data_IF_401365176159
#
_entry.id   IF_401365176159
#
_cell.length_a   1.000
_cell.length_b   1.000
_cell.length_c   1.000
_cell.angle_alpha   90.00
_cell.angle_beta   90.00
_cell.angle_gamma   90.00
#
_symmetry.space_group_name_H-M   'P 1'
#
loop_
_entity.id
_entity.type
_entity.pdbx_description
1 polymer ?
#
# COMPACT_ATOMS: atom_id res chain seq x y z
N UNK A 1 -14.82 6.12 -17.19
CA UNK A 1 -14.49 7.30 -16.82
C UNK A 1 -13.78 7.46 -15.49
N UNK A 2 -12.62 7.69 -15.23
CA UNK A 2 -12.26 7.90 -13.46
C UNK A 2 -12.42 9.30 -12.64
N UNK A 3 -12.74 9.52 -11.51
CA UNK A 3 -12.88 10.50 -10.89
C UNK A 3 -12.04 10.10 -9.47
N UNK A 4 -11.38 11.50 -9.48
CA UNK A 4 -10.57 11.65 -8.53
C UNK A 4 -10.80 13.24 -8.08
N UNK A 5 -9.67 13.50 -7.04
CA UNK A 5 -9.34 14.62 -6.13
C UNK A 5 -7.92 15.06 -6.26
N UNK A 6 -7.60 16.23 -6.28
CA UNK A 6 -6.46 16.62 -6.62
C UNK A 6 -5.56 16.33 -5.00
N UNK A 7 -4.78 15.62 -5.05
CA UNK A 7 -3.83 15.22 -4.40
C UNK A 7 -2.04 15.97 -4.60
N UNK A 8 -1.45 16.31 -3.30
CA UNK A 8 -0.36 17.22 -3.43
C UNK A 8 1.10 16.16 -3.88
N UNK A 9 0.72 14.64 -3.44
CA UNK A 9 1.87 13.67 -3.66
C UNK A 9 1.88 13.28 -5.22
N UNK A 10 0.73 13.55 -6.24
CA UNK A 10 0.81 13.37 -7.17
C UNK A 10 0.18 13.89 -7.85
N UNK A 11 -0.36 13.66 -9.04
CA UNK A 11 -1.21 13.94 -10.45
C UNK A 11 -2.20 13.29 -11.26
N UNK A 12 -3.10 14.04 -11.79
CA UNK A 12 -4.21 12.60 -12.75
C UNK A 12 -3.47 12.56 -14.08
N UNK A 13 -2.41 13.55 -14.34
CA UNK A 13 -1.78 13.60 -15.86
C UNK A 13 -2.40 14.28 -16.44
N UNK A 14 -3.31 15.08 -16.20
CA UNK A 14 -4.57 16.38 -16.61
C UNK A 14 -3.60 17.49 -16.50
N UNK A 15 -3.47 18.68 -17.49
CA UNK A 15 -2.55 20.01 -17.71
C UNK A 15 -3.44 20.84 -17.59
N UNK A 16 -4.83 20.72 -17.88
CA UNK A 16 -5.54 21.90 -17.96
C UNK A 16 -5.73 22.44 -17.11
N UNK A 17 -6.22 23.75 -17.20
CA UNK A 17 -6.61 24.36 -15.71
C UNK A 17 -8.52 24.05 -15.54
N UNK A 18 -8.70 24.05 -14.04
CA UNK A 18 -9.88 23.85 -13.73
C UNK A 18 -11.05 24.98 -13.58
N UNK A 19 -11.85 24.45 -14.49
CA UNK A 19 -12.93 25.75 -14.80
C UNK A 19 -14.50 25.34 -13.72
N UNK A 20 -14.38 25.96 -13.04
CA UNK A 20 -15.65 25.11 -12.02
C UNK A 20 -15.53 24.49 -10.89
N UNK A 21 -14.24 24.58 -11.21
CA UNK A 21 -13.85 23.31 -9.43
C UNK A 21 -13.58 22.12 -10.34
N UNK A 22 -13.60 21.49 -11.26
CA UNK A 22 -13.40 20.51 -12.57
C UNK A 22 -12.96 20.53 -13.35
N UNK A 23 -11.96 19.39 -13.75
CA UNK A 23 -10.91 19.45 -15.24
C UNK A 23 -11.45 17.95 -15.80
N UNK A 24 -11.32 18.20 -17.12
CA UNK A 24 -11.69 16.95 -17.51
C UNK A 24 -10.52 16.75 -18.84
N UNK A 25 -9.95 15.55 -18.94
CA UNK A 25 -9.56 15.03 -20.27
C UNK A 25 -9.45 13.76 -20.33
N UNK A 26 -8.32 13.06 -21.10
CA UNK A 26 -8.12 11.56 -21.59
C UNK A 26 -7.20 11.44 -21.40
N UNK A 27 -6.45 10.24 -20.66
CA UNK A 27 -5.07 10.31 -20.25
C UNK A 27 -4.29 8.61 -20.12
N UNK A 28 -3.89 8.05 -21.27
CA UNK A 28 -3.44 6.74 -21.86
C UNK A 28 -4.93 5.89 -21.48
N UNK A 29 -5.82 6.64 -22.72
CA UNK A 29 -7.04 6.00 -22.95
C UNK A 29 -8.47 6.18 -21.75
N UNK A 30 -7.95 6.68 -20.83
CA UNK A 30 -8.84 6.72 -19.71
C UNK A 30 -9.77 8.09 -19.52
N UNK A 31 -10.91 8.26 -19.69
CA UNK A 31 -11.65 9.66 -19.24
C UNK A 31 -11.33 10.18 -17.90
N UNK A 32 -11.57 11.20 -17.76
CA UNK A 32 -10.61 11.30 -16.51
C UNK A 32 -11.34 12.60 -15.82
N UNK A 33 -12.23 12.78 -14.78
CA UNK A 33 -12.91 13.89 -14.32
C UNK A 33 -12.58 14.04 -12.63
N UNK A 34 -11.11 15.37 -13.07
CA UNK A 34 -10.87 15.72 -11.67
C UNK A 34 -11.35 16.79 -10.68
N UNK A 35 -11.41 16.71 -9.85
CA UNK A 35 -11.96 18.32 -8.53
C UNK A 35 -10.63 18.65 -8.19
N UNK A 36 -11.42 20.29 -8.14
CA UNK A 36 -10.07 21.10 -7.20
C UNK A 36 -10.11 21.03 -5.84
N UNK A 37 -9.72 19.90 -5.45
CA UNK A 37 -9.88 19.03 -4.19
C UNK A 37 -8.86 18.60 -3.20
N UNK A 38 -7.77 20.07 -3.57
CA UNK A 38 -6.60 19.21 -2.55
C UNK A 38 -6.42 19.31 -0.97
N UNK A 39 -5.48 18.20 -0.93
CA UNK A 39 -5.49 17.55 0.33
C UNK A 39 -3.95 16.74 0.32
N UNK A 40 -3.06 17.00 1.66
CA UNK A 40 -1.68 16.25 1.77
C UNK A 40 -2.15 15.65 2.90
N UNK A 41 -0.94 14.61 3.21
CA UNK A 41 -1.14 13.31 4.28
C UNK A 41 -0.49 14.15 5.47
N UNK A 42 -0.33 15.53 5.29
CA UNK A 42 0.07 16.22 6.32
C UNK A 42 -1.35 17.35 7.10
N UNK A 43 -2.15 17.52 6.08
CA UNK A 43 -3.72 18.24 6.47
C UNK A 43 -3.97 17.44 7.94
N UNK A 44 -4.39 17.95 8.37
CA UNK A 44 -5.10 17.43 9.92
C UNK A 44 -6.72 16.83 9.58
N UNK A 45 -6.86 15.75 10.95
CA UNK A 45 -8.28 14.96 10.42
C UNK A 45 -9.21 16.00 9.63
N UNK A 46 -9.67 16.46 10.44
CA UNK A 46 -10.80 17.72 10.05
C UNK A 46 -10.69 18.36 8.75
N UNK A 47 -9.75 18.76 8.13
CA UNK A 47 -9.75 19.17 7.00
C UNK A 47 -9.54 18.01 6.17
N UNK A 48 -9.14 16.59 6.51
CA UNK A 48 -9.32 16.21 5.25
C UNK A 48 -10.52 15.12 5.46
N UNK A 49 -11.23 15.16 6.51
CA UNK A 49 -12.68 14.87 6.34
C UNK A 49 -13.65 15.88 5.69
N UNK A 50 -13.33 16.73 5.73
CA UNK A 50 -14.47 17.86 4.49
C UNK A 50 -14.27 17.79 2.97
N UNK A 51 -13.00 17.30 3.26
CA UNK A 51 -12.78 17.14 1.76
C UNK A 51 -13.17 15.94 1.05
N UNK A 52 -12.56 14.86 1.93
CA UNK A 52 -13.31 13.53 1.46
C UNK A 52 -14.89 13.72 1.38
N UNK A 53 -15.38 14.22 2.17
CA UNK A 53 -17.02 14.61 2.50
C UNK A 53 -17.55 15.67 0.92
N UNK A 54 -16.69 16.48 0.73
CA UNK A 54 -17.25 17.08 -0.58
C UNK A 54 -16.32 16.24 -1.92
N UNK A 55 -15.71 15.79 -1.61
CA UNK A 55 -15.62 14.90 -2.74
C UNK A 55 -16.92 13.64 -3.11
N UNK A 56 -17.04 12.95 -2.26
CA UNK A 56 -18.55 12.35 -2.12
C UNK A 56 -19.08 12.77 -2.62
N UNK A 57 -20.06 14.00 -2.15
CA UNK A 57 -21.09 14.61 -2.49
C UNK A 57 -21.03 14.79 -4.21
N UNK A 58 -19.94 15.65 -5.02
CA UNK A 58 -19.49 16.23 -6.25
C UNK A 58 -19.57 14.58 -6.93
N UNK A 59 -19.73 13.92 -5.92
CA UNK A 59 -19.38 12.30 -7.10
C UNK A 59 -20.87 11.81 -7.32
N UNK A 60 -21.72 11.77 -5.89
CA UNK A 60 -23.05 11.34 -6.14
C UNK A 60 -23.50 12.41 -6.88
N UNK A 61 -23.61 13.63 -8.02
CA UNK A 61 -23.84 14.78 -8.98
C UNK A 61 -23.14 13.89 -10.05
N UNK A 62 -22.10 12.67 -10.46
CA UNK A 62 -21.85 12.20 -11.53
C UNK A 62 -22.27 11.03 -11.65
N UNK A 63 -22.85 10.54 -10.28
CA UNK A 63 -23.35 9.25 -10.50
C UNK A 63 -24.81 9.23 -10.81
N UNK A 64 -25.62 10.37 -11.08
CA UNK A 64 -26.56 10.92 -11.95
C UNK A 64 -26.60 11.06 -13.12
N UNK A 65 -25.65 11.78 -13.45
CA UNK A 65 -25.41 12.61 -14.93
C UNK A 65 -24.72 11.77 -15.80
N UNK A 66 -23.66 11.03 -15.11
CA UNK A 66 -23.16 10.21 -16.76
C UNK A 66 -23.35 8.90 -16.94
N UNK A 67 -22.91 8.57 -18.04
CA UNK A 67 -23.60 7.10 -18.30
C UNK A 67 -22.29 6.11 -17.93
N UNK A 68 -23.25 4.90 -17.52
CA UNK A 68 -22.05 3.76 -17.29
C UNK A 68 -23.23 2.72 -16.94
N UNK A 69 -22.23 1.32 -17.30
CA UNK A 69 -23.09 0.30 -16.63
C UNK A 69 -22.61 -0.05 -14.84
N UNK A 70 -21.99 0.21 -14.60
CA UNK A 70 -20.99 -0.35 -13.33
C UNK A 70 -20.38 1.04 -12.41
N UNK A 71 -20.57 0.98 -11.62
CA UNK A 71 -19.86 2.34 -10.42
C UNK A 71 -19.15 1.19 -9.50
N UNK A 72 -17.59 1.57 -9.76
CA UNK A 72 -16.64 0.69 -8.90
C UNK A 72 -16.37 2.11 -8.03
N UNK A 73 -15.94 1.63 -6.83
CA UNK A 73 -15.54 3.21 -5.79
C UNK A 73 -14.74 1.88 -4.64
N UNK A 74 -13.41 2.72 -4.86
CA UNK A 74 -12.28 2.12 -3.59
C UNK A 74 -12.16 3.01 -2.40
N UNK A 75 -12.06 2.20 -1.15
CA UNK A 75 -11.24 2.73 -0.30
C UNK A 75 -9.66 3.35 -0.44
N UNK A 76 -9.53 4.29 0.33
CA UNK A 76 -9.34 5.15 1.09
C UNK A 76 -9.97 6.52 0.13
N UNK A 77 -10.78 7.05 0.97
CA UNK A 77 -11.33 7.36 2.00
C UNK A 77 -13.08 6.11 1.88
N UNK A 78 -13.26 5.99 3.38
CA UNK A 78 -14.15 5.12 3.60
C UNK A 78 -15.66 5.73 2.70
N UNK A 79 -15.80 7.17 2.62
CA UNK A 79 -16.69 7.91 1.83
C UNK A 79 -16.82 8.01 0.52
N UNK A 80 -15.75 7.07 -0.31
CA UNK A 80 -15.86 7.02 -1.63
C UNK A 80 -16.90 5.92 -1.95
N UNK A 81 -17.40 4.77 -0.81
CA UNK A 81 -18.72 4.23 -0.78
C UNK A 81 -20.05 4.79 -1.04
N UNK A 82 -19.95 6.31 -0.94
CA UNK A 82 -21.44 7.12 -0.75
C UNK A 82 -22.18 7.17 -2.01
N UNK A 83 -21.38 7.69 -3.01
CA UNK A 83 -22.28 7.57 -4.66
C UNK A 83 -22.29 6.53 -4.92
N UNK A 84 -21.62 5.11 -4.40
CA UNK A 84 -22.06 3.84 -4.97
C UNK A 84 -23.53 3.65 -4.27
N UNK A 85 -23.57 4.00 -3.34
CA UNK A 85 -24.86 3.70 -2.29
C UNK A 85 -26.22 4.23 -2.94
N UNK A 86 -25.98 5.53 -3.04
CA UNK A 86 -26.80 6.20 -4.43
C UNK A 86 -27.13 5.85 -5.71
N UNK A 87 -26.11 5.13 -6.52
CA UNK A 87 -26.36 4.91 -7.73
C UNK A 87 -26.74 3.69 -7.71
N UNK A 88 -26.77 2.39 -6.61
CA UNK A 88 -27.30 1.20 -6.51
C UNK A 88 -28.90 1.17 -6.17
N UNK A 89 -29.28 2.16 -5.38
CA UNK A 89 -30.64 2.47 -4.40
C UNK A 89 -31.42 3.48 -5.13
N UNK A 90 -31.12 4.48 -5.55
CA UNK A 90 -31.64 5.63 -6.51
C UNK A 90 -31.46 5.63 -8.28
N UNK A 91 -30.52 4.83 -8.59
CA UNK A 91 -30.73 4.64 -9.90
C UNK A 91 -30.56 3.20 -10.74
N UNK A 92 -30.87 2.56 -9.57
CA UNK A 92 -30.19 0.56 -9.67
C UNK A 92 -29.28 0.06 -10.55
N UNK A 93 -28.06 0.74 -10.42
CA UNK A 93 -26.86 0.57 -11.08
C UNK A 93 -25.51 -0.36 -10.79
N UNK A 94 -25.72 -1.58 -10.78
CA UNK A 94 -24.52 -2.38 -10.15
C UNK A 94 -23.51 -1.30 -9.34
N UNK A 95 -23.10 -1.80 -8.25
CA UNK A 95 -22.06 -1.13 -7.46
C UNK A 95 -21.08 -2.30 -6.61
N UNK A 96 -20.00 -2.00 -7.21
CA UNK A 96 -18.62 -3.29 -6.97
C UNK A 96 -17.88 -2.04 -5.86
N UNK A 97 -17.37 -2.66 -4.65
CA UNK A 97 -16.85 -1.83 -3.69
C UNK A 97 -15.54 -2.30 -3.08
N UNK A 98 -14.27 -1.77 -3.51
CA UNK A 98 -12.50 -2.62 -3.33
C UNK A 98 -13.04 -1.63 -1.85
N UNK A 99 -12.24 -2.65 -0.70
CA UNK A 99 -11.86 -2.39 0.14
C UNK A 99 -10.45 -2.45 0.47
N UNK A 100 -9.79 -1.70 0.37
CA UNK A 100 -7.97 -1.22 1.19
C UNK A 100 -7.59 -1.83 2.64
N UNK A 101 -8.36 -1.21 3.24
CA UNK A 101 -8.19 -1.14 4.45
C UNK A 101 -9.69 -1.31 5.53
N UNK A 102 -9.71 -1.76 6.61
CA UNK A 102 -11.20 -2.20 7.28
C UNK A 102 -11.21 -0.59 8.30
N UNK A 103 -12.26 0.12 7.56
CA UNK A 103 -12.66 1.43 8.37
C UNK A 103 -13.73 0.75 9.51
N UNK A 104 -14.51 0.94 10.30
CA UNK A 104 -13.21 2.47 11.09
C UNK A 104 -12.18 0.95 11.87
N UNK A 105 -12.23 0.04 11.84
CA UNK A 105 -11.28 -0.95 12.80
C UNK A 105 -10.06 -0.28 12.87
N UNK A 106 -8.94 -0.22 11.46
CA UNK A 106 -7.73 0.27 11.41
C UNK A 106 -7.70 1.63 12.18
N UNK A 107 -7.95 3.01 11.74
CA UNK A 107 -8.01 4.18 12.75
C UNK A 107 -8.19 3.89 13.84
N UNK A 108 -9.18 3.44 14.43
CA UNK A 108 -9.49 2.91 15.89
C UNK A 108 -8.27 2.49 16.66
N UNK A 109 -7.68 1.34 16.30
CA UNK A 109 -6.93 0.40 17.05
C UNK A 109 -5.14 1.20 16.40
N UNK A 110 -5.14 2.17 15.94
CA UNK A 110 -4.22 3.24 15.73
C UNK A 110 -3.86 4.22 16.83
N UNK A 111 -5.34 4.55 17.67
CA UNK A 111 -5.53 5.67 18.14
C UNK A 111 -6.09 6.82 17.76
N UNK A 112 -5.90 6.72 15.91
CA UNK A 112 -6.37 7.74 15.46
C UNK A 112 -7.57 8.66 15.54
N UNK A 113 -8.54 8.06 15.45
CA UNK A 113 -10.10 8.30 15.63
C UNK A 113 -10.34 7.23 16.96
N UNK A 114 -10.95 8.15 18.28
CA UNK A 114 -11.39 7.41 19.54
C UNK A 114 -12.47 8.40 20.23
N UNK A 115 -13.14 9.24 19.49
CA UNK A 115 -14.89 9.40 19.60
C UNK A 115 -15.61 8.12 19.07
N UNK A 116 -16.66 7.85 19.91
CA UNK A 116 -17.37 6.74 19.66
C UNK A 116 -18.46 6.89 18.65
N UNK A 117 -18.91 8.44 18.83
CA UNK A 117 -19.92 8.95 17.97
C UNK A 117 -19.30 8.87 16.55
N UNK A 118 -18.19 9.20 15.91
CA UNK A 118 -17.41 9.61 14.98
C UNK A 118 -17.30 7.52 14.72
N UNK A 119 -16.52 6.76 15.26
CA UNK A 119 -16.91 5.31 14.61
C UNK A 119 -17.97 4.96 15.26
N UNK A 120 -19.03 4.90 15.50
CA UNK A 120 -20.26 4.58 14.88
C UNK A 120 -20.73 5.30 13.66
N UNK A 121 -20.79 5.85 13.37
CA UNK A 121 -21.31 7.07 12.15
C UNK A 121 -20.22 6.05 11.18
N UNK A 122 -19.05 6.07 11.32
CA UNK A 122 -18.17 4.98 9.61
C UNK A 122 -18.74 3.73 9.97
N UNK A 123 -18.82 2.93 11.28
CA UNK A 123 -19.57 1.48 11.16
C UNK A 123 -20.53 1.03 10.35
N UNK A 124 -21.76 2.34 10.59
CA UNK A 124 -22.87 2.40 10.05
C UNK A 124 -22.45 2.58 8.62
N UNK A 125 -21.38 3.65 8.40
CA UNK A 125 -21.36 4.43 6.22
C UNK A 125 -20.71 2.28 5.86
N UNK A 126 -19.71 1.74 6.89
CA UNK A 126 -19.51 0.61 6.34
C UNK A 126 -20.17 -0.30 5.51
N UNK A 127 -21.43 -1.07 6.66
CA UNK A 127 -22.41 -1.46 7.06
C UNK A 127 -23.20 -1.14 5.44
N UNK A 128 -23.56 0.35 5.19
CA UNK A 128 -23.62 0.92 4.13
C UNK A 128 -23.71 0.72 2.52
N UNK A 129 -22.30 0.29 2.66
CA UNK A 129 -21.42 0.40 1.29
C UNK A 129 -21.45 -1.04 1.08
N UNK A 130 -21.18 -1.98 2.17
CA UNK A 130 -21.16 -2.91 2.11
C UNK A 130 -22.79 -3.73 1.79
N UNK A 131 -23.87 -3.63 2.37
CA UNK A 131 -24.61 -3.77 1.92
C UNK A 131 -25.55 -3.41 0.89
N UNK A 132 -24.97 -2.16 0.30
CA UNK A 132 -25.33 -1.83 -1.11
C UNK A 132 -24.55 -2.25 -2.07
N UNK A 133 -23.44 -2.80 -1.76
CA UNK A 133 -22.54 -3.87 -2.95
C UNK A 133 -23.22 -4.76 -3.36
N UNK A 134 -23.44 -5.19 -5.20
CA UNK A 134 -23.39 -6.24 -5.64
C UNK A 134 -22.00 -7.21 -5.27
N UNK A 135 -21.04 -6.51 -5.22
CA UNK A 135 -19.90 -7.19 -5.15
C UNK A 135 -18.84 -6.35 -4.08
N UNK A 136 -17.90 -7.57 -3.66
CA UNK A 136 -17.10 -7.20 -3.05
C UNK A 136 -15.75 -7.21 -3.56
N UNK A 137 -14.46 -6.12 -3.02
CA UNK A 137 -13.25 -6.71 -3.30
C UNK A 137 -12.24 -6.49 -2.44
N UNK A 138 -11.96 -7.30 -1.56
CA UNK A 138 -10.00 -7.20 -0.60
C UNK A 138 -8.99 -7.68 -0.81
N UNK A 139 -8.56 -6.19 -0.67
CA UNK A 139 -7.16 -6.70 -0.86
C UNK A 139 -5.87 -7.51 -0.12
N UNK A 140 -6.62 -7.93 0.44
CA UNK A 140 -5.67 -9.12 1.61
C UNK A 140 -6.34 -10.08 2.11
N UNK A 141 -6.17 -11.42 2.51
CA UNK A 141 -7.51 -11.97 3.38
C UNK A 141 -7.70 -11.90 4.61
N UNK A 142 -7.43 -10.84 5.34
CA UNK A 142 -8.21 -10.36 6.18
C UNK A 142 -8.74 -9.40 6.01
N UNK A 143 -8.72 -8.61 4.96
CA UNK A 143 -9.96 -7.26 4.60
C UNK A 143 -11.00 -8.60 4.20
N UNK A 144 -10.85 -10.02 3.18
CA UNK A 144 -12.49 -10.72 2.75
C UNK A 144 -12.90 -11.24 3.69
N UNK A 145 -11.88 -11.39 5.23
CA UNK A 145 -12.31 -12.20 6.05
C UNK A 145 -13.38 -10.98 7.11
N UNK A 146 -12.80 -9.94 7.12
CA UNK A 146 -13.50 -8.46 7.79
C UNK A 146 -14.98 -8.06 6.77
N UNK A 147 -14.59 -8.26 5.75
CA UNK A 147 -16.06 -8.45 5.07
C UNK A 147 -16.94 -9.07 4.96
N UNK A 148 -16.99 -10.38 5.57
CA UNK A 148 -17.19 -11.54 5.57
C UNK A 148 -18.18 -11.07 6.97
N UNK A 149 -17.50 -10.83 7.80
CA UNK A 149 -17.92 -10.98 8.92
C UNK A 149 -19.04 -9.72 9.36
N UNK A 150 -19.01 -8.78 8.21
CA UNK A 150 -20.19 -7.87 8.13
C UNK A 150 -21.21 -8.30 7.59
N UNK A 151 -21.26 -9.76 7.12
CA UNK A 151 -22.54 -9.93 6.53
C UNK A 151 -22.30 -10.32 5.49
N UNK A 152 -21.67 -10.13 4.67
CA UNK A 152 -21.43 -9.89 3.14
C UNK A 152 -21.53 -11.85 2.66
N UNK A 153 -22.29 -12.26 2.15
CA UNK A 153 -21.92 -13.68 1.51
C UNK A 153 -20.52 -14.07 0.84
N UNK A 154 -19.53 -14.51 1.50
CA UNK A 154 -18.23 -14.80 0.80
C UNK A 154 -18.13 -14.87 -0.97
N UNK A 155 -19.31 -15.55 -1.79
CA UNK A 155 -19.77 -15.73 -2.85
C UNK A 155 -19.50 -14.81 -3.49
N UNK A 156 -19.52 -13.15 -2.83
CA UNK A 156 -19.82 -11.89 -3.21
C UNK A 156 -18.55 -11.31 -3.02
N UNK A 157 -17.35 -11.76 -2.35
CA UNK A 157 -16.02 -11.05 -2.37
C UNK A 157 -14.81 -11.46 -2.59
N UNK A 158 -14.20 -10.95 -3.77
CA UNK A 158 -13.02 -11.94 -4.62
C UNK A 158 -11.34 -10.75 -3.81
N UNK A 159 -11.25 -11.82 -3.58
CA UNK A 159 -9.59 -11.18 -3.19
C UNK A 159 -8.63 -11.25 -4.55
N UNK A 160 -8.16 -9.81 -4.42
CA UNK A 160 -7.75 -9.29 -5.42
C UNK A 160 -6.81 -8.45 -4.76
N UNK A 161 -5.44 -8.74 -4.41
CA UNK A 161 -4.23 -8.12 -3.48
C UNK A 161 -3.96 -7.05 -4.96
N UNK A 162 -2.68 -5.91 -4.70
CA UNK A 162 -1.63 -5.72 -4.61
C UNK A 162 -1.24 -6.12 -5.74
N UNK A 163 -0.83 -5.44 -7.30
CA UNK A 163 0.27 -6.94 -8.10
C UNK A 163 1.35 -6.11 -8.51
N UNK A 164 2.29 -7.27 -8.84
CA UNK A 164 3.61 -6.94 -9.22
C UNK A 164 3.69 -6.01 -11.09
N UNK A 165 4.26 -5.25 -10.96
CA UNK A 165 4.77 -4.43 -12.06
C UNK A 165 6.50 -5.24 -13.00
N UNK A 166 5.94 -6.16 -13.58
CA UNK A 166 7.13 -7.18 -13.58
C UNK A 166 8.24 -6.40 -15.11
N UNK A 167 7.45 -6.04 -15.64
CA UNK A 167 7.99 -5.33 -16.96
C UNK A 167 9.14 -3.99 -16.33
N UNK A 168 8.20 -3.54 -14.60
CA UNK A 168 9.28 -2.18 -14.72
C UNK A 168 10.31 -2.62 -13.75
N UNK A 169 10.21 -3.76 -12.36
CA UNK A 169 11.09 -4.16 -11.29
C UNK A 169 12.13 -5.34 -12.09
N UNK A 170 12.06 -6.10 -13.67
CA UNK A 170 12.68 -6.79 -14.00
C UNK A 170 14.04 -5.90 -15.45
N UNK A 171 13.60 -4.93 -15.37
CA UNK A 171 14.92 -3.65 -15.97
C UNK A 171 15.83 -3.55 -15.46
N UNK A 172 16.82 -4.29 -15.44
CA UNK A 172 18.10 -4.11 -14.89
C UNK A 172 18.93 -2.37 -15.40
N UNK A 173 18.03 -1.87 -16.35
CA UNK A 173 18.79 -0.75 -17.14
C UNK A 173 19.21 0.52 -16.36
N UNK A 174 20.21 0.92 -15.86
CA UNK A 174 20.60 1.87 -14.76
C UNK A 174 20.52 1.36 -13.42
N UNK A 175 21.35 0.45 -12.99
CA UNK A 175 21.38 0.30 -11.38
C UNK A 175 22.37 1.55 -10.53
N UNK A 176 21.77 1.69 -9.25
CA UNK A 176 22.50 2.82 -8.91
C UNK A 176 22.29 2.38 -7.05
N UNK A 177 23.25 2.87 -6.49
CA UNK A 177 23.30 2.65 -4.94
C UNK A 177 23.67 4.57 -4.76
N UNK A 178 23.26 4.46 -3.38
CA UNK A 178 23.72 5.68 -2.28
C UNK A 178 25.08 6.10 -2.31
N UNK A 179 25.98 6.96 -2.32
CA UNK A 179 27.24 7.23 -2.54
C UNK A 179 27.96 7.10 -1.21
N UNK A 180 26.83 6.63 0.19
CA UNK A 180 27.14 6.12 0.77
C UNK A 180 26.88 4.80 1.54
N UNK A 181 26.62 3.76 0.70
CA UNK A 181 26.67 2.54 0.82
C UNK A 181 27.54 1.58 0.12
N UNK A 182 28.65 1.49 0.50
CA UNK A 182 29.92 0.69 -0.43
C UNK A 182 29.38 -0.36 -1.15
N UNK A 183 30.19 -0.69 -2.49
CA UNK A 183 29.75 -1.75 -3.57
C UNK A 183 29.69 -3.19 -2.55
N UNK A 184 30.37 -3.50 -1.50
CA UNK A 184 30.72 -4.91 -0.66
C UNK A 184 29.67 -4.29 0.61
N UNK A 185 28.82 -3.40 0.65
CA UNK A 185 28.10 -3.53 1.86
C UNK A 185 26.86 -4.14 1.42
N UNK A 186 26.24 -5.07 2.37
CA UNK A 186 24.85 -5.29 2.37
C UNK A 186 23.48 -4.47 2.71
N UNK A 187 23.19 -3.92 1.68
CA UNK A 187 22.24 -2.54 1.22
C UNK A 187 20.59 -3.52 1.32
N UNK A 188 20.17 -3.23 2.33
CA UNK A 188 18.95 -3.33 3.06
C UNK A 188 17.69 -2.40 2.86
N UNK A 189 16.90 -2.20 2.06
CA UNK A 189 15.93 -1.12 1.48
C UNK A 189 14.65 -0.92 1.83
N UNK A 190 14.40 0.04 2.32
CA UNK A 190 12.84 0.83 2.82
C UNK A 190 12.04 1.27 1.99
N UNK A 191 11.25 1.26 1.36
CA UNK A 191 10.83 2.57 0.02
C UNK A 191 9.42 2.80 0.98
N UNK A 192 9.30 3.94 0.84
CA UNK A 192 7.43 4.56 1.04
C UNK A 192 7.63 5.54 2.44
N UNK A 193 6.24 5.58 2.92
CA UNK A 193 6.08 6.95 3.39
C UNK A 193 6.75 6.88 4.98
N UNK A 194 7.85 7.75 5.44
CA UNK A 194 7.98 7.83 6.76
C UNK A 194 6.85 8.24 7.92
N UNK A 195 5.83 7.14 8.29
CA UNK A 195 5.27 7.56 9.08
C UNK A 195 4.47 6.74 10.04
N UNK A 196 3.74 7.17 10.65
CA UNK A 196 3.37 6.00 12.45
C UNK A 196 3.19 4.85 11.90
N UNK A 197 2.58 4.12 10.53
CA UNK A 197 2.04 2.99 10.40
C UNK A 197 3.29 2.06 9.96
N UNK A 198 4.49 2.46 9.32
CA UNK A 198 5.46 1.80 9.29
C UNK A 198 6.05 1.52 9.83
N UNK A 199 6.70 2.34 11.13
CA UNK A 199 7.00 1.77 12.70
C UNK A 199 8.58 1.59 12.38
N UNK A 200 9.45 2.87 11.84
CA UNK A 200 10.58 2.24 11.04
C UNK A 200 11.51 2.69 12.38
N UNK A 201 11.34 2.85 13.79
CA UNK A 201 11.89 3.17 14.81
C UNK A 201 12.47 0.98 15.03
N UNK A 202 11.47 0.53 14.73
CA UNK A 202 12.06 -0.94 14.92
C UNK A 202 13.37 -1.15 13.96
N UNK A 203 13.80 -0.48 13.18
CA UNK A 203 14.64 -0.31 12.35
C UNK A 203 16.15 -0.16 12.37
N UNK A 204 16.14 1.09 13.14
CA UNK A 204 16.57 2.04 13.92
C UNK A 204 17.10 1.42 15.55
N UNK A 205 16.26 0.53 15.72
CA UNK A 205 16.99 -0.44 16.78
C UNK A 205 17.54 -1.29 16.57
N UNK A 206 17.27 -2.29 15.10
CA UNK A 206 18.32 -3.29 14.70
C UNK A 206 19.20 -2.87 14.48
N UNK A 207 19.75 -1.51 13.49
CA UNK A 207 20.89 -0.90 12.85
C UNK A 207 22.03 -0.46 14.24
N UNK A 208 21.01 -0.30 15.23
CA UNK A 208 21.54 -0.45 16.88
C UNK A 208 22.45 -1.55 17.06
N UNK A 209 21.78 -2.72 17.13
CA UNK A 209 21.87 -3.90 17.62
C UNK A 209 23.06 -4.41 16.44
N UNK A 210 23.21 -4.44 15.20
CA UNK A 210 24.32 -4.20 14.25
C UNK A 210 25.45 -3.33 14.60
N UNK A 211 25.35 -2.34 14.81
CA UNK A 211 26.53 -1.69 14.95
C UNK A 211 27.54 -2.06 16.82
N UNK A 212 26.63 -2.79 17.48
CA UNK A 212 26.80 -3.35 18.66
C UNK A 212 27.98 -4.34 18.53
N UNK A 213 27.39 -4.94 17.25
CA UNK A 213 28.23 -6.61 17.45
C UNK A 213 29.20 -5.91 16.22
N UNK A 214 29.83 -4.76 15.58
CA UNK A 214 30.61 -3.94 14.66
C UNK A 214 30.73 -4.69 13.48
N UNK A 215 29.08 -4.92 12.65
CA UNK A 215 28.66 -5.21 11.53
C UNK A 215 28.37 -3.69 10.58
N UNK A 216 29.25 -3.41 10.47
CA UNK A 216 29.49 -2.23 9.90
C UNK A 216 29.44 -2.25 8.37
N UNK A 217 29.42 -3.18 7.74
CA UNK A 217 29.07 -3.80 6.33
C UNK A 217 27.42 -4.42 5.80
N UNK A 218 26.83 -3.70 7.30
CA UNK A 218 25.58 -3.68 6.68
C UNK A 218 24.58 -2.09 6.76
N UNK A 219 24.32 -1.52 5.56
CA UNK A 219 23.20 -0.69 5.68
C UNK A 219 22.07 -0.63 5.43
N UNK A 220 21.11 0.38 6.01
CA UNK A 220 19.71 0.13 6.10
C UNK A 220 19.05 1.04 5.11
N UNK A 221 18.86 1.68 4.40
CA UNK A 221 18.68 2.64 3.44
C UNK A 221 17.15 3.21 2.93
N UNK A 222 16.80 4.22 3.62
CA UNK A 222 15.34 4.71 3.67
C UNK A 222 14.68 5.61 2.58
N UNK A 223 14.21 5.19 1.93
CA UNK A 223 13.73 6.08 0.35
C UNK A 223 12.29 6.31 1.11
N UNK A 224 12.40 8.23 0.58
CA UNK A 224 10.41 8.28 1.03
C UNK A 224 10.97 9.38 1.59
N UNK A 225 9.26 9.95 1.87
CA UNK A 225 9.04 11.33 2.78
C UNK A 225 7.79 11.12 3.83
N UNK A 226 7.78 11.83 4.83
CA UNK A 226 6.33 11.57 5.67
C UNK A 226 6.90 12.45 7.29
N UNK A 227 5.78 12.54 7.89
CA UNK A 227 5.84 13.51 9.23
C UNK A 227 7.23 12.82 9.86
N UNK A 228 7.78 11.72 10.21
CA UNK A 228 8.35 11.37 10.98
C UNK A 228 10.22 11.08 10.28
N UNK A 229 10.01 11.72 9.23
CA UNK A 229 11.35 11.79 8.49
C UNK A 229 12.95 12.52 9.64
N UNK A 230 11.95 13.39 10.28
CA UNK A 230 13.17 14.33 10.71
C UNK A 230 13.46 13.93 12.17
N UNK A 231 12.00 13.36 12.55
CA UNK A 231 12.53 12.59 13.84
C UNK A 231 13.63 11.93 14.23
N UNK A 232 13.02 10.92 12.79
CA UNK A 232 14.05 9.56 12.68
C UNK A 232 15.70 9.98 12.44
N UNK A 233 15.56 10.80 11.34
CA UNK A 233 16.85 11.30 11.17
C UNK A 233 18.00 11.72 12.54
N UNK A 234 17.22 12.62 13.27
CA UNK A 234 17.54 13.43 14.65
C UNK A 234 18.09 11.67 15.38
N UNK A 235 16.92 11.26 15.68
CA UNK A 235 17.58 9.73 16.29
C UNK A 235 18.76 9.46 16.08
N UNK A 236 18.62 8.88 14.70
CA UNK A 236 20.03 8.28 14.37
C UNK A 236 21.29 8.59 14.82
N UNK A 237 21.03 10.07 14.58
CA UNK A 237 22.46 11.00 14.83
C UNK A 237 22.64 10.94 16.28
N UNK A 238 21.60 11.41 17.23
CA UNK A 238 22.06 11.07 18.76
C UNK A 238 22.41 9.76 19.09
N UNK A 239 21.49 8.73 18.34
CA UNK A 239 22.21 7.46 18.47
C UNK A 239 23.81 6.70 17.65
N UNK A 240 24.78 8.20 17.02
CA UNK A 240 25.41 7.75 16.21
C UNK A 240 25.20 6.35 15.28
N UNK A 241 24.36 6.31 14.36
CA UNK A 241 23.84 5.20 14.03
C UNK A 241 24.18 5.49 12.15
N UNK A 242 25.34 5.45 11.72
CA UNK A 242 26.54 5.66 10.81
C UNK A 242 25.97 4.47 9.64
N UNK A 243 25.24 3.47 10.31
CA UNK A 243 24.88 2.59 9.44
C UNK A 243 23.27 2.66 8.60
N UNK A 244 22.86 3.48 8.77
CA UNK A 244 21.78 4.38 8.22
C UNK A 244 21.72 5.43 7.28
N UNK A 245 20.62 5.22 5.98
CA UNK A 245 21.26 6.13 5.28
C UNK A 245 19.75 6.72 4.54
N UNK A 246 19.37 7.99 5.09
CA UNK A 246 17.87 8.56 4.60
C UNK A 246 18.07 9.49 3.07
N UNK A 247 17.62 8.78 1.81
CA UNK A 247 17.56 9.20 0.89
C UNK A 247 16.03 10.30 0.38
N UNK A 248 16.01 11.33 -0.71
CA UNK A 248 14.50 11.18 -1.14
C UNK A 248 13.84 10.74 -1.96
N UNK A 249 12.07 10.79 -2.21
CA UNK A 249 11.33 9.69 -3.01
C UNK A 249 12.32 10.20 -4.23
N UNK A 250 12.05 8.71 -5.19
CA UNK A 250 12.23 8.78 -6.39
C UNK A 250 11.09 8.61 -7.35
N UNK A 251 11.37 8.30 -8.13
CA UNK A 251 10.66 7.96 -9.23
C UNK A 251 10.65 6.79 -9.68
N UNK A 252 9.47 5.85 -10.32
CA UNK A 252 9.29 4.67 -10.30
C UNK A 252 10.12 3.91 -10.80
N UNK A 253 11.03 4.52 -11.88
CA UNK A 253 12.47 4.06 -12.70
C UNK A 253 13.48 3.99 -12.37
N UNK A 254 13.69 5.21 -11.57
CA UNK A 254 14.63 5.22 -10.91
C UNK A 254 14.73 4.30 -9.79
N UNK A 255 13.64 4.11 -9.13
CA UNK A 255 13.42 3.17 -7.48
C UNK A 255 13.36 1.84 -8.31
N UNK A 256 13.32 1.46 -9.50
CA UNK A 256 13.51 -0.16 -10.09
C UNK A 256 15.23 0.10 -10.29
N UNK A 257 15.94 0.97 -10.70
CA UNK A 257 17.31 0.99 -10.71
C UNK A 257 18.08 0.58 -9.46
N UNK A 258 17.59 1.34 -7.98
CA UNK A 258 17.44 1.35 -6.89
C UNK A 258 17.58 -0.44 -6.66
N UNK A 259 16.36 -0.63 -6.74
CA UNK A 259 15.92 -2.41 -6.45
C UNK A 259 16.81 -3.33 -7.22
N UNK A 260 17.41 -3.33 -8.20
CA UNK A 260 17.98 -3.87 -9.19
C UNK A 260 19.57 -3.84 -8.36
N UNK A 261 19.28 -3.28 -7.50
CA UNK A 261 21.44 -3.10 -6.40
C UNK A 261 20.74 -3.21 -5.46
N UNK A 262 20.17 -3.63 -4.97
CA UNK A 262 19.64 -3.85 -3.79
C UNK A 262 19.87 -5.55 -2.76
N UNK A 263 20.01 -5.75 -1.97
CA UNK A 263 20.32 -7.04 -1.52
C UNK A 263 18.81 -7.99 -0.89
N UNK A 264 18.11 -6.73 0.09
CA UNK A 264 17.20 -7.02 0.74
C UNK A 264 15.60 -5.60 0.51
N UNK A 265 15.07 -6.01 0.28
CA UNK A 265 13.72 -5.42 0.84
C UNK A 265 13.21 -5.16 1.87
N UNK A 266 13.01 -4.55 2.31
CA UNK A 266 12.19 -4.18 4.28
C UNK A 266 11.12 -3.79 4.29
N UNK A 267 9.63 -4.73 4.54
CA UNK A 267 8.58 -5.36 4.67
C UNK A 267 8.65 -4.46 6.13
N UNK A 268 8.52 -3.11 6.36
CA UNK A 268 8.12 -2.59 7.42
C UNK A 268 6.63 -2.22 8.32
N UNK A 269 5.95 -2.56 9.36
CA UNK A 269 4.76 -1.92 9.54
C UNK A 269 5.18 -1.67 11.01
N UNK A 270 4.49 -0.79 11.78
CA UNK A 270 4.18 -0.93 13.31
C UNK A 270 3.63 -2.24 13.98
N UNK A 271 3.71 -2.37 15.11
CA UNK A 271 3.25 -3.81 15.63
C UNK A 271 1.99 -3.29 15.83
N UNK A 272 0.68 -3.56 15.07
CA UNK A 272 -0.56 -3.21 15.58
C UNK A 272 -1.35 -4.37 14.72
N UNK A 273 -2.20 -5.58 15.43
CA UNK A 273 -2.72 -6.66 15.42
C UNK A 273 -3.77 -6.31 13.96
N UNK A 274 -4.15 -5.43 13.67
CA UNK A 274 -5.24 -5.19 12.22
C UNK A 274 -4.27 -5.06 10.97
N UNK A 275 -2.76 -4.64 11.22
CA UNK A 275 -1.89 -4.95 9.97
C UNK A 275 -1.82 -6.29 9.42
N UNK A 276 -1.72 -7.59 10.69
CA UNK A 276 -0.79 -8.37 10.21
C UNK A 276 -1.46 -9.62 9.35
N UNK A 277 -3.04 -9.10 9.20
CA UNK A 277 -3.70 -9.72 7.75
C UNK A 277 -4.44 -8.81 6.75
N UNK A 278 -4.72 -7.52 7.43
CA UNK A 278 -5.10 -6.38 7.00
C UNK A 278 -4.68 -5.77 5.93
N UNK A 279 -3.84 -6.00 5.50
CA UNK A 279 -2.81 -5.42 4.67
C UNK A 279 -2.14 -5.93 3.34
N UNK A 280 -2.17 -4.98 2.05
CA UNK A 280 -1.66 -5.54 0.88
C UNK A 280 -0.42 -4.40 0.31
N UNK A 281 0.71 -4.43 1.27
CA UNK A 281 1.32 -2.91 0.97
C UNK A 281 2.17 -3.20 -1.06
N UNK A 282 2.07 -2.22 -1.68
CA UNK A 282 2.95 -2.06 -3.22
C UNK A 282 4.49 -2.16 -2.39
N UNK A 283 5.33 -1.86 -1.65
CA UNK A 283 6.23 -2.17 -1.07
C UNK A 283 6.76 -3.42 -1.54
N UNK A 284 5.58 -4.67 -0.92
CA UNK A 284 6.08 -6.58 -0.97
C UNK A 284 6.43 -6.87 -2.15
N UNK A 285 5.13 -6.19 -2.83
CA UNK A 285 5.28 -6.64 -4.44
C UNK A 285 6.01 -6.03 -5.27
N UNK A 286 6.51 -4.76 -5.17
CA UNK A 286 7.68 -4.24 -5.88
C UNK A 286 9.24 -5.10 -5.60
N UNK A 287 8.83 -5.41 -4.57
CA UNK A 287 10.56 -6.16 -3.84
C UNK A 287 10.73 -7.19 -4.43
N UNK A 288 9.65 -7.78 -4.56
CA UNK A 288 9.10 -9.67 -5.54
C UNK A 288 9.40 -9.73 -6.33
N UNK A 289 9.12 -8.84 -7.53
CA UNK A 289 8.74 -8.07 -8.31
C UNK A 289 10.31 -7.80 -9.00
N UNK A 290 11.35 -7.51 -8.26
CA UNK A 290 12.79 -6.83 -8.29
C UNK A 290 13.39 -8.28 -8.18
N UNK A 291 12.74 -9.50 -7.70
CA UNK A 291 13.57 -10.24 -7.26
C UNK A 291 14.12 -10.29 -6.06
N UNK A 292 13.77 -9.28 -5.37
CA UNK A 292 14.36 -9.29 -3.79
C UNK A 292 13.32 -10.40 -2.68
N UNK A 293 14.89 -11.06 -1.44
CA UNK A 293 14.48 -11.47 -0.33
C UNK A 293 13.29 -10.34 0.26
N UNK A 294 12.87 -10.53 0.84
CA UNK A 294 11.58 -9.69 1.96
C UNK A 294 12.30 -10.24 3.00
N UNK A 295 12.56 -8.58 4.11
CA UNK A 295 12.54 -8.54 5.44
C UNK A 295 11.21 -8.33 5.95
N UNK A 296 10.56 -9.02 6.54
CA UNK A 296 9.45 -8.54 7.16
C UNK A 296 9.00 -8.71 8.56
N UNK A 297 8.55 -7.62 9.32
CA UNK A 297 9.01 -7.16 11.24
C UNK A 297 7.22 -7.69 11.72
N UNK A 298 6.46 -8.24 11.08
CA UNK A 298 4.91 -8.75 11.94
C UNK A 298 5.09 -10.12 11.09
N UNK A 299 3.69 -10.67 12.48
CA UNK A 299 3.39 -11.96 11.95
C UNK A 299 2.27 -11.71 10.59
N UNK A 300 1.66 -13.01 10.45
CA UNK A 300 0.33 -12.83 9.29
C UNK A 300 0.61 -12.99 7.78
N UNK A 301 -0.15 -13.02 7.05
CA UNK A 301 -0.31 -12.87 5.69
C UNK A 301 0.80 -13.08 5.00
N UNK A 302 1.49 -12.00 5.12
CA UNK A 302 3.30 -11.61 4.56
C UNK A 302 4.09 -12.76 4.75
N UNK A 303 3.92 -12.87 6.22
CA UNK A 303 5.01 -13.67 6.88
C UNK A 303 5.07 -15.24 6.55
N UNK A 304 3.49 -15.87 6.47
CA UNK A 304 3.53 -17.21 5.81
C UNK A 304 3.73 -17.05 4.92
N UNK A 305 3.45 -16.21 3.55
CA UNK A 305 3.92 -15.98 2.64
C UNK A 305 5.27 -16.41 1.88
N UNK A 306 5.95 -15.65 2.95
CA UNK A 306 7.96 -15.33 2.83
C UNK A 306 8.49 -16.92 3.24
N UNK A 307 7.65 -17.38 4.26
CA UNK A 307 8.04 -18.56 4.62
C UNK A 307 8.03 -20.13 3.69
N UNK A 308 6.38 -19.49 3.31
CA UNK A 308 6.29 -20.93 2.45
C UNK A 308 6.64 -20.89 1.09
N UNK A 309 7.47 -19.90 0.45
CA UNK A 309 8.35 -19.67 -0.57
C UNK A 309 9.69 -19.65 -0.47
N UNK A 310 10.25 -19.53 1.12
CA UNK A 310 11.34 -19.40 1.54
C UNK A 310 12.18 -18.14 0.29
N UNK A 311 11.34 -17.33 0.71
CA UNK A 311 11.66 -16.00 0.18
C UNK A 311 12.09 -14.35 0.50
N UNK A 312 12.63 -14.81 1.73
CA UNK A 312 12.85 -13.86 2.87
C UNK A 312 12.50 -14.28 3.94
N UNK A 313 12.91 -13.03 5.10
CA UNK A 313 13.36 -12.92 6.70
C UNK A 313 12.01 -12.95 7.32
N UNK A 314 11.15 -13.68 7.83
CA UNK A 314 10.15 -13.15 8.62
C UNK A 314 10.57 -13.08 10.22
N UNK A 315 10.28 -12.09 10.97
CA UNK A 315 11.36 -11.77 12.08
C UNK A 315 10.44 -11.56 12.90
N UNK A 316 10.04 -11.61 14.27
CA UNK A 316 9.54 -11.28 15.13
C UNK A 316 9.19 -9.78 15.12
N UNK A 317 7.53 -9.15 15.60
CA UNK A 317 7.94 -7.08 16.12
C UNK A 317 8.30 -7.04 17.17
N UNK A 318 8.86 -6.15 17.32
CA UNK A 318 10.18 -5.54 18.22
C UNK A 318 10.98 -6.36 18.96
N UNK A 319 11.57 -6.97 17.89
CA UNK A 319 13.04 -7.96 18.21
C UNK A 319 13.64 -7.28 17.38
N UNK A 320 14.31 -6.26 17.91
CA UNK A 320 16.02 -5.79 17.37
C UNK A 320 16.84 -6.64 17.26
N UNK A 321 17.01 -7.52 18.03
CA UNK A 321 17.91 -8.94 18.32
C UNK A 321 18.10 -9.73 16.74
N UNK A 322 16.46 -10.48 16.81
CA UNK A 322 16.26 -11.51 15.51
C UNK A 322 16.07 -10.29 14.44
N UNK A 323 15.90 -9.26 14.22
CA UNK A 323 15.85 -8.43 13.10
C UNK A 323 17.40 -8.14 12.26
N UNK A 324 18.55 -8.21 13.10
CA UNK A 324 19.69 -7.90 12.90
C UNK A 324 20.42 -9.62 12.77
N UNK A 325 20.09 -10.50 13.45
CA UNK A 325 20.61 -11.73 12.90
C UNK A 325 20.30 -12.11 11.71
N UNK A 326 18.85 -11.74 11.05
CA UNK A 326 18.06 -11.88 10.00
C UNK A 326 19.17 -11.12 8.88
N UNK A 327 19.43 -10.46 8.99
CA UNK A 327 20.51 -9.12 8.20
C UNK A 327 22.06 -9.47 8.03
N UNK A 328 22.43 -10.32 9.27
CA UNK A 328 23.43 -10.69 9.27
C UNK A 328 23.99 -12.35 8.99
N UNK A 329 22.58 -13.43 8.85
CA UNK A 329 22.28 -14.46 8.04
C UNK A 329 23.00 -14.56 6.55
N UNK A 330 22.04 -13.00 5.99
CA UNK A 330 21.93 -12.22 4.70
C UNK A 330 23.23 -12.09 4.42
N UNK A 331 24.02 -11.21 4.82
CA UNK A 331 25.23 -10.82 4.71
C UNK A 331 26.18 -11.78 4.85
N UNK A 332 26.36 -13.15 5.44
CA UNK A 332 27.42 -13.68 6.00
C UNK A 332 26.88 -15.42 4.75
N UNK A 333 25.69 -15.18 3.70
CA UNK A 333 25.10 -16.15 2.75
C UNK A 333 24.41 -15.45 1.37
N UNK A 334 25.31 -14.89 1.24
CA UNK A 334 24.80 -14.25 -0.52
C UNK A 334 24.23 -15.31 -1.16
N UNK A 335 24.56 -16.11 -0.98
CA UNK A 335 23.91 -17.15 -2.25
C UNK A 335 22.72 -17.88 -1.44
N UNK A 336 22.12 -18.17 -0.39
CA UNK A 336 20.78 -17.92 0.22
C UNK A 336 19.68 -17.06 -0.21
N UNK A 337 20.51 -15.50 0.06
CA UNK A 337 20.18 -14.84 -1.02
C UNK A 337 19.45 -14.55 -1.85
N UNK A 338 20.22 -14.80 -3.11
CA UNK A 338 20.36 -15.75 -4.72
C UNK A 338 19.21 -16.83 -4.80
N UNK A 339 19.00 -17.77 -4.10
CA UNK A 339 18.22 -18.81 -3.73
C UNK A 339 16.48 -18.03 -3.68
N UNK A 340 16.58 -17.14 -2.29
CA UNK A 340 15.39 -16.22 -2.05
C UNK A 340 14.99 -15.94 -3.02
N UNK A 341 15.65 -14.62 -3.60
CA UNK A 341 15.19 -13.77 -4.95
C UNK A 341 14.88 -14.77 -6.07
N UNK A 342 15.28 -15.78 -6.28
CA UNK A 342 14.69 -16.52 -7.23
C UNK A 342 13.50 -17.15 -7.19
N UNK A 343 13.13 -17.36 -5.89
CA UNK A 343 11.79 -17.71 -4.94
C UNK A 343 10.67 -16.18 -5.10
N UNK A 344 11.33 -15.04 -4.77
CA UNK A 344 10.34 -13.92 -4.54
C UNK A 344 10.08 -13.92 -6.15
N UNK A 345 10.85 -13.84 -7.15
CA UNK A 345 10.56 -13.31 -8.81
C UNK A 345 9.67 -14.53 -9.07
N UNK A 346 9.84 -15.72 -8.85
CA UNK A 346 9.22 -16.56 -9.43
C UNK A 346 7.40 -16.71 -8.86
N UNK A 347 7.19 -16.49 -7.27
CA UNK A 347 6.35 -15.91 -6.51
C UNK A 347 5.26 -15.38 -7.53
N UNK A 348 5.95 -14.19 -7.63
CA UNK A 348 5.34 -12.22 -8.17
C UNK A 348 5.24 -13.25 -9.47
N UNK A 349 5.65 -13.72 -10.36
CA UNK A 349 4.99 -14.25 -11.88
C UNK A 349 4.08 -15.13 -11.74
N UNK A 350 3.93 -16.38 -10.91
CA UNK A 350 2.96 -16.90 -10.86
C UNK A 350 1.94 -16.55 -9.96
N UNK A 351 1.65 -15.70 -9.17
CA UNK A 351 0.41 -15.42 -8.35
C UNK A 351 0.12 -13.80 -7.90
N UNK A 352 1.05 -13.13 -8.47
CA UNK A 352 0.84 -11.42 -8.39
C UNK A 352 1.03 -10.77 -9.74
N UNK A 353 1.42 -10.91 -11.01
CA UNK A 353 1.17 -10.45 -12.14
C UNK A 353 0.00 -9.58 -11.98
N UNK A 354 0.53 -8.31 -12.43
CA UNK A 354 -0.58 -7.14 -12.64
C UNK A 354 -1.38 -7.32 -13.46
N UNK A 355 -1.07 -8.20 -14.70
CA UNK A 355 -2.18 -8.10 -15.84
C UNK A 355 -2.64 -9.38 -15.58
N UNK A 356 -2.61 -10.63 -14.48
CA UNK A 356 -3.13 -11.63 -14.50
C UNK A 356 -4.34 -11.12 -13.65
N UNK A 357 -3.87 -10.25 -12.15
CA UNK A 357 -4.64 -9.62 -11.56
C UNK A 357 -5.80 -8.88 -11.92
N UNK A 358 -5.60 -8.03 -12.92
CA UNK A 358 -6.08 -6.86 -13.80
C UNK A 358 -7.34 -7.58 -14.50
N UNK A 359 -6.94 -9.27 -15.21
CA UNK A 359 -7.98 -9.79 -15.87
C UNK A 359 -9.05 -10.55 -14.94
N UNK A 360 -8.51 -10.55 -13.27
CA UNK A 360 -9.29 -11.47 -12.21
C UNK A 360 -10.64 -10.06 -11.88
N UNK A 361 -9.98 -8.91 -11.76
CA UNK A 361 -10.79 -7.28 -11.38
C UNK A 361 -11.63 -7.55 -12.61
N UNK A 362 -11.65 -7.69 -13.70
CA UNK A 362 -11.93 -7.19 -14.88
C UNK A 362 -13.32 -8.34 -14.70
N UNK A 363 -13.03 -10.01 -14.77
CA UNK A 363 -14.00 -10.50 -15.04
C UNK A 363 -15.02 -10.53 -13.33
N UNK A 364 -14.67 -9.90 -12.36
CA UNK A 364 -15.14 -9.88 -11.23
C UNK A 364 -16.33 -8.57 -11.11
N UNK A 365 -15.53 -7.50 -11.75
CA UNK A 365 -16.64 -6.39 -11.59
C UNK A 365 -17.47 -6.53 -12.87
N UNK A 366 -16.80 -7.28 -14.32
CA UNK A 366 -18.08 -7.28 -14.96
C UNK A 366 -19.49 -7.96 -14.84
N UNK A 367 -18.78 -8.86 -14.46
CA UNK A 367 -19.86 -10.35 -13.86
C UNK A 367 -21.14 -9.36 -13.38
N UNK A 368 -20.90 -8.41 -12.82
CA UNK A 368 -21.69 -7.66 -11.69
C UNK A 368 -22.74 -7.60 -12.66
N UNK A 369 -22.44 -6.64 -13.88
CA UNK A 369 -23.32 -6.43 -14.97
C UNK A 369 -24.35 -7.33 -15.50
N UNK A 370 -23.90 -8.57 -15.08
CA UNK A 370 -24.76 -10.22 -15.79
C UNK A 370 -25.81 -9.92 -14.70
N UNK A 371 -25.42 -9.91 -13.52
CA UNK A 371 -26.38 -10.05 -12.20
C UNK A 371 -27.29 -9.59 -11.74
N UNK A 372 -27.30 -8.54 -13.18
CA UNK A 372 -28.22 -6.78 -12.24
C UNK A 372 -29.18 -6.82 -13.82
N UNK A 373 -29.16 -7.89 -15.09
CA UNK A 373 -30.04 -8.15 -16.05
C UNK A 373 -31.12 -8.74 -15.63
#
# INVERSE_FOLDING_TARGET
TMVCGSYSGGGSGLEQSFSKGTRRGSVDGIDIIEFDLAYSNSDGFLKRSVVFLKFAIRSIGLAFSEKYDVLFATTTPLTAGIPGIFARWLRGKPFVFEVRDLWPELPREMGVITNPVVLGLMSFLEWASYRSAHRCIGLSPGIVEGIAKRGVKRKKIELVPNGCDLDIFGDTTNPWRPDEVASEDLMAVFTGTHGMANGLDAALDAAKELKQRGRNDIKLVFIGQGKLKVDLKERAKQEDLDNIVFHEPVDKKRLAGLLANTDIGMQLLANIPAFYFGTSPNKFFDYISAGLPVLNNYPGWLAGMIEKNNCGFPVPPEDPVAFAAALEKAADHPEVLLTMGKNARKLAEKEFSRTMLADRWVAWVTGSIKENK
#
